data_IF_986590426121
#
_entry.id   IF_986590426121
#
_cell.length_a   1.000
_cell.length_b   1.000
_cell.length_c   1.000
_cell.angle_alpha   90.00
_cell.angle_beta   90.00
_cell.angle_gamma   90.00
#
_symmetry.space_group_name_H-M   'P 1'
#
loop_
_entity.id
_entity.type
_entity.pdbx_description
1 polymer ?
#
# COMPACT_ATOMS: atom_id res chain seq x y z
N UNK A 1 4.98 30.42 -25.37
CA UNK A 1 4.25 30.68 -26.57
C UNK A 1 5.33 31.32 -27.80
N UNK A 2 5.72 30.46 -29.01
CA UNK A 2 5.52 30.95 -30.05
C UNK A 2 5.53 29.90 -31.37
N UNK A 3 5.15 29.75 -31.87
CA UNK A 3 3.75 29.13 -32.98
C UNK A 3 5.04 28.82 -34.10
N UNK A 4 5.46 27.08 -33.92
CA UNK A 4 5.33 26.03 -34.93
C UNK A 4 6.06 26.49 -36.48
N UNK A 5 7.11 26.07 -36.71
CA UNK A 5 7.51 25.67 -37.94
C UNK A 5 6.53 24.04 -38.71
N UNK A 6 6.20 23.28 -37.73
CA UNK A 6 5.77 21.87 -37.64
C UNK A 6 4.24 22.55 -38.62
N UNK A 7 3.74 23.53 -38.65
CA UNK A 7 2.40 24.12 -39.12
C UNK A 7 2.85 24.64 -40.49
N UNK A 8 3.74 24.16 -41.65
CA UNK A 8 4.16 24.65 -42.73
C UNK A 8 4.61 23.09 -43.28
N UNK A 9 4.95 22.34 -42.88
CA UNK A 9 4.88 20.94 -43.31
C UNK A 9 3.88 19.90 -43.35
N UNK A 10 2.65 20.65 -42.38
CA UNK A 10 0.75 20.14 -42.09
C UNK A 10 0.64 20.16 -43.95
N UNK A 11 0.75 21.44 -44.21
CA UNK A 11 -0.08 22.86 -45.43
C UNK A 11 0.78 22.00 -46.64
N UNK A 12 2.10 21.46 -47.00
CA UNK A 12 2.45 20.95 -48.04
C UNK A 12 2.19 19.53 -48.46
N UNK A 13 1.92 18.47 -48.03
CA UNK A 13 1.38 17.64 -48.48
C UNK A 13 2.37 16.59 -49.30
N UNK A 14 3.72 16.88 -49.12
CA UNK A 14 4.96 16.11 -49.22
C UNK A 14 5.17 14.86 -48.13
N UNK A 15 4.45 13.65 -48.50
CA UNK A 15 4.82 12.47 -48.31
C UNK A 15 5.58 12.23 -48.81
N UNK A 16 6.87 12.17 -48.50
CA UNK A 16 8.11 10.91 -48.39
C UNK A 16 9.41 11.29 -48.43
N UNK A 17 9.94 10.53 -47.51
CA UNK A 17 11.53 10.09 -47.38
C UNK A 17 12.55 11.57 -47.41
N UNK A 18 12.84 11.85 -46.40
CA UNK A 18 14.13 12.67 -45.44
C UNK A 18 14.29 11.32 -44.70
N UNK A 19 14.85 9.79 -45.12
CA UNK A 19 15.74 9.39 -44.52
C UNK A 19 17.16 9.85 -45.04
N UNK A 20 17.63 10.21 -44.34
CA UNK A 20 19.04 11.27 -44.45
C UNK A 20 20.07 10.62 -43.11
N UNK A 21 20.31 8.96 -42.80
CA UNK A 21 21.26 8.96 -41.73
C UNK A 21 22.34 9.89 -42.09
N UNK A 22 22.59 10.46 -40.77
CA UNK A 22 23.83 11.25 -39.77
C UNK A 22 23.87 11.30 -38.67
N UNK A 23 24.60 10.06 -38.54
CA UNK A 23 25.21 9.45 -36.89
C UNK A 23 26.07 10.78 -36.93
N UNK A 24 25.12 11.75 -35.74
CA UNK A 24 25.51 12.59 -35.22
C UNK A 24 25.19 13.65 -34.02
N UNK A 25 25.70 13.23 -32.72
CA UNK A 25 25.40 13.90 -31.31
C UNK A 25 24.00 14.01 -31.09
N UNK A 26 23.64 12.78 -29.98
CA UNK A 26 22.89 13.28 -29.26
C UNK A 26 23.92 13.76 -28.47
N UNK A 27 22.70 15.43 -28.05
CA UNK A 27 23.09 16.76 -27.45
C UNK A 27 23.40 16.30 -26.08
N UNK A 28 24.57 17.02 -25.85
CA UNK A 28 25.22 16.64 -24.37
C UNK A 28 23.99 16.86 -23.32
N UNK A 29 22.91 17.57 -23.73
CA UNK A 29 21.75 17.76 -23.13
C UNK A 29 20.44 16.72 -22.94
N UNK A 30 20.64 15.76 -23.73
CA UNK A 30 19.79 14.58 -24.39
C UNK A 30 20.44 13.60 -23.15
N UNK A 31 21.50 13.65 -23.29
CA UNK A 31 22.52 12.71 -22.05
C UNK A 31 22.48 13.54 -21.29
N UNK A 32 21.74 14.17 -20.62
CA UNK A 32 21.56 15.04 -19.45
C UNK A 32 20.06 14.78 -18.65
N UNK A 33 19.29 14.74 -19.75
CA UNK A 33 18.04 14.57 -18.66
C UNK A 33 17.53 13.41 -18.69
N UNK A 34 18.37 11.99 -19.11
CA UNK A 34 18.17 10.87 -19.02
C UNK A 34 19.01 10.19 -18.01
N UNK A 35 19.42 10.92 -17.06
CA UNK A 35 19.99 10.88 -15.45
C UNK A 35 19.31 10.30 -14.74
N UNK A 36 18.30 9.63 -14.66
CA UNK A 36 17.78 8.55 -13.75
C UNK A 36 17.93 7.68 -14.20
N UNK A 37 19.23 7.21 -14.54
CA UNK A 37 19.64 5.48 -14.34
C UNK A 37 20.35 5.94 -12.99
N UNK A 38 19.74 5.19 -11.75
CA UNK A 38 20.10 4.57 -10.74
C UNK A 38 21.49 3.68 -10.80
N UNK A 39 22.70 4.08 -10.50
CA UNK A 39 24.04 3.07 -10.97
C UNK A 39 23.54 2.00 -9.77
N UNK A 40 24.22 1.21 -10.88
CA UNK A 40 23.70 -0.18 -10.24
C UNK A 40 24.42 -0.52 -9.30
N UNK A 41 25.77 0.03 -8.27
CA UNK A 41 25.50 0.28 -6.89
C UNK A 41 25.07 0.90 -5.80
N UNK A 42 24.08 2.29 -6.47
CA UNK A 42 23.21 2.74 -5.47
C UNK A 42 21.39 1.95 -5.21
N UNK A 43 21.31 1.21 -6.35
CA UNK A 43 20.63 0.15 -6.40
C UNK A 43 20.63 -1.19 -5.64
N UNK A 44 22.09 -1.62 -5.84
CA UNK A 44 22.14 -2.44 -4.67
C UNK A 44 22.08 -2.42 -2.75
N UNK A 45 22.28 -0.98 -2.70
CA UNK A 45 22.60 -0.34 -1.74
C UNK A 45 21.17 -0.29 -1.00
N UNK A 46 20.07 0.33 -1.86
CA UNK A 46 18.99 0.62 -2.02
C UNK A 46 17.83 -0.63 -1.58
N UNK A 47 17.97 -1.75 -2.25
CA UNK A 47 17.70 -3.14 -2.10
C UNK A 47 18.21 -3.94 -0.72
N UNK A 48 19.47 -3.68 -0.10
CA UNK A 48 20.04 -4.02 1.04
C UNK A 48 19.42 -3.59 2.14
N UNK A 49 19.38 -2.08 1.93
CA UNK A 49 18.18 -1.17 3.06
C UNK A 49 16.86 -1.43 2.95
N UNK A 50 16.63 -2.03 1.67
CA UNK A 50 15.05 -2.60 2.16
C UNK A 50 14.74 -3.81 2.63
N UNK A 51 15.70 -5.03 2.31
CA UNK A 51 15.89 -6.00 3.16
C UNK A 51 16.02 -5.99 4.60
N UNK A 52 16.67 -5.55 5.03
CA UNK A 52 17.28 -5.15 6.02
C UNK A 52 16.16 -4.36 7.10
N UNK A 53 15.04 -3.67 6.67
CA UNK A 53 14.59 -2.77 6.91
C UNK A 53 13.15 -3.51 6.97
N UNK A 54 13.13 -4.07 6.10
CA UNK A 54 11.47 -5.07 6.06
C UNK A 54 11.72 -5.70 7.15
N UNK A 55 13.01 -6.84 7.19
CA UNK A 55 13.54 -7.95 7.96
C UNK A 55 13.31 -7.49 9.70
N UNK A 56 13.73 -6.44 9.79
CA UNK A 56 13.94 -5.38 11.40
C UNK A 56 12.78 -5.08 11.95
N UNK A 57 11.61 -4.92 10.94
CA UNK A 57 10.88 -4.12 11.23
C UNK A 57 9.29 -4.86 10.48
N UNK A 58 8.45 -5.42 10.85
CA UNK A 58 7.24 -6.10 11.01
C UNK A 58 6.50 -5.03 11.03
N UNK A 59 6.90 -4.32 11.67
CA UNK A 59 6.09 -2.95 11.86
C UNK A 59 5.72 -1.92 10.67
N UNK A 60 6.13 -2.26 9.48
CA UNK A 60 6.05 -1.37 8.26
C UNK A 60 4.81 -1.46 7.33
N UNK A 61 3.81 -1.73 7.80
CA UNK A 61 2.57 -0.96 7.28
C UNK A 61 1.42 -0.23 7.74
N UNK A 62 0.56 -0.41 7.43
CA UNK A 62 -0.73 0.40 8.08
C UNK A 62 -2.12 -1.27 8.42
N UNK A 63 -2.10 -0.82 9.39
CA UNK A 63 -3.47 -1.85 10.02
C UNK A 63 -4.97 -0.79 10.02
N UNK A 64 -5.72 -1.40 9.27
CA UNK A 64 -6.95 -0.42 9.36
C UNK A 64 -8.33 -1.63 9.51
N UNK A 65 -9.82 -0.92 9.69
CA UNK A 65 -10.57 -1.71 10.11
C UNK A 65 -11.36 -1.69 8.17
N UNK A 66 -12.11 -2.69 8.27
CA UNK A 66 -13.11 -3.00 7.27
C UNK A 66 -14.08 -3.91 7.57
N UNK A 67 -15.17 -2.81 7.16
CA UNK A 67 -16.39 -3.34 7.62
C UNK A 67 -17.64 -3.67 6.16
N UNK A 68 -18.19 -4.40 6.68
CA UNK A 68 -19.36 -4.69 5.19
C UNK A 68 -20.14 -3.80 4.65
N UNK A 69 -19.91 -3.80 3.51
CA UNK A 69 -20.95 -3.08 2.87
C UNK A 69 -22.74 -3.88 3.17
N UNK A 70 -22.72 -4.53 3.68
CA UNK A 70 -23.78 -5.20 4.16
C UNK A 70 -24.39 -4.64 5.65
N UNK A 71 -23.42 -4.27 6.55
CA UNK A 71 -23.67 -3.53 7.71
C UNK A 71 -22.38 -3.97 8.75
N UNK A 72 -22.62 -3.72 10.32
CA UNK A 72 -21.41 -4.44 11.02
C UNK A 72 -22.24 -5.72 11.38
N UNK A 73 -20.87 -6.56 11.71
CA UNK A 73 -20.27 -8.13 12.05
C UNK A 73 -21.12 -8.50 10.90
N UNK A 74 -20.80 -8.91 9.53
CA UNK A 74 -21.36 -9.76 7.87
C UNK A 74 -20.04 -10.20 7.70
N UNK A 75 -19.24 -10.56 8.26
CA UNK A 75 -17.77 -11.02 7.25
C UNK A 75 -18.02 -12.17 8.58
N UNK A 76 -18.41 -13.74 7.91
CA UNK A 76 -17.41 -15.02 8.24
C UNK A 76 -15.87 -14.40 8.33
N UNK A 77 -15.20 -15.73 8.81
CA UNK A 77 -13.64 -15.63 8.66
C UNK A 77 -13.08 -15.44 7.52
N UNK A 78 -13.37 -16.12 6.20
CA UNK A 78 -13.32 -16.25 4.60
C UNK A 78 -13.68 -14.83 4.00
N UNK A 79 -15.05 -14.51 4.41
CA UNK A 79 -15.50 -13.15 3.84
C UNK A 79 -14.46 -11.91 4.42
N UNK A 80 -13.94 -11.85 5.90
CA UNK A 80 -13.29 -10.84 5.90
C UNK A 80 -11.93 -11.01 5.12
N UNK A 81 -11.17 -12.09 4.86
CA UNK A 81 -10.32 -12.49 4.04
C UNK A 81 -9.98 -12.08 2.50
N UNK A 82 -11.31 -11.96 2.04
CA UNK A 82 -11.44 -11.58 0.77
C UNK A 82 -11.46 -9.99 0.62
N UNK A 83 -12.32 -9.62 2.14
CA UNK A 83 -12.18 -8.25 2.05
C UNK A 83 -11.35 -7.55 2.11
N UNK A 84 -10.32 -8.26 3.35
CA UNK A 84 -8.89 -7.66 2.96
C UNK A 84 -8.39 -7.51 1.88
N UNK A 85 -8.36 -8.50 0.84
CA UNK A 85 -7.66 -9.08 -0.17
C UNK A 85 -7.94 -8.00 -1.06
N UNK A 86 -8.80 -7.46 -1.74
CA UNK A 86 -9.50 -6.47 -2.53
C UNK A 86 -9.13 -5.59 -2.10
N UNK A 87 -8.47 -4.90 -0.76
CA UNK A 87 -8.01 -4.07 -0.22
C UNK A 87 -6.23 -3.98 -0.20
N UNK A 88 -6.19 -4.99 -1.32
CA UNK A 88 -5.01 -5.07 -1.15
C UNK A 88 -3.43 -5.97 -0.22
N UNK A 89 -4.68 -5.94 0.93
CA UNK A 89 -4.30 -6.45 2.65
C UNK A 89 -4.33 -7.76 2.36
N UNK A 90 -3.76 -8.46 3.76
CA UNK A 90 -4.23 -9.46 4.44
C UNK A 90 -4.88 -9.31 5.74
N UNK A 91 -5.47 -10.22 6.46
CA UNK A 91 -5.87 -9.68 7.79
C UNK A 91 -4.65 -10.06 8.63
N UNK A 92 -4.92 -8.69 9.81
CA UNK A 92 -3.79 -8.43 10.50
C UNK A 92 -3.63 -9.63 11.25
N UNK A 93 -1.96 -9.93 11.68
CA UNK A 93 -1.99 -10.98 12.82
C UNK A 93 -2.17 -10.25 14.19
N UNK A 94 -2.42 -10.74 15.43
CA UNK A 94 -2.50 -10.32 16.61
C UNK A 94 -1.31 -9.20 17.11
N UNK A 95 -0.02 -9.71 16.54
CA UNK A 95 1.12 -9.10 16.92
C UNK A 95 0.60 -7.18 16.48
N UNK A 96 0.59 -7.23 15.09
CA UNK A 96 0.37 -6.09 14.33
C UNK A 96 -0.89 -4.85 15.24
N UNK A 97 -2.24 -6.04 15.48
CA UNK A 97 -2.75 -5.42 16.16
C UNK A 97 -2.43 -4.57 17.42
N UNK A 98 -1.45 -5.64 18.33
CA UNK A 98 -1.18 -4.89 19.50
C UNK A 98 0.17 -3.82 19.57
N UNK A 99 0.55 -3.97 18.46
CA UNK A 99 1.75 -2.73 18.10
C UNK A 99 0.73 -1.74 17.96
N UNK A 100 -0.29 -1.45 17.09
CA UNK A 100 -1.14 -0.51 16.80
C UNK A 100 -1.49 0.01 18.23
N UNK A 101 -2.37 -0.92 18.88
CA UNK A 101 -2.70 -0.82 20.61
C UNK A 101 -1.26 0.18 21.26
N UNK A 102 -0.22 -0.54 21.32
CA UNK A 102 0.60 0.51 21.87
C UNK A 102 0.79 1.31 21.36
N UNK A 103 1.09 1.94 19.98
CA UNK A 103 0.79 2.85 19.37
C UNK A 103 -0.24 4.10 19.75
N UNK A 104 -1.36 3.51 20.35
CA UNK A 104 -2.63 4.76 20.85
C UNK A 104 -3.88 4.11 19.90
N UNK A 105 -3.50 3.20 18.89
CA UNK A 105 -4.83 2.72 18.73
C UNK A 105 -5.98 1.87 19.56
N UNK A 106 -6.94 3.29 19.34
CA UNK A 106 -8.58 2.94 20.19
C UNK A 106 -10.06 2.48 19.47
N UNK A 107 -10.41 1.75 19.09
CA UNK A 107 -11.71 1.11 18.62
C UNK A 107 -12.19 0.47 19.12
N UNK A 108 -13.55 0.94 19.33
CA UNK A 108 -14.42 -0.48 19.73
C UNK A 108 -15.33 -1.41 18.50
N UNK A 109 -15.03 -2.02 18.13
CA UNK A 109 -15.74 -2.74 17.18
C UNK A 109 -14.46 -3.83 16.87
N UNK A 110 -15.46 -4.69 16.69
CA UNK A 110 -14.73 -6.61 16.80
C UNK A 110 -14.49 -6.93 15.10
N UNK A 111 -12.94 -7.13 14.79
CA UNK A 111 -12.95 -7.52 13.88
C UNK A 111 -12.00 -9.17 13.98
N UNK A 112 -11.87 -9.46 12.89
CA UNK A 112 -10.92 -11.10 12.44
C UNK A 112 -9.75 -10.94 12.56
N UNK A 113 -8.76 -11.68 12.80
CA UNK A 113 -7.80 -11.62 12.96
C UNK A 113 -7.13 -12.96 11.91
N UNK A 114 -6.06 -12.86 11.47
CA UNK A 114 -5.16 -13.75 10.72
C UNK A 114 -5.49 -15.42 11.41
N UNK A 115 -4.93 -15.40 12.56
CA UNK A 115 -5.09 -16.52 13.54
C UNK A 115 -6.86 -17.40 14.36
N UNK A 116 -8.01 -16.60 13.21
CA UNK A 116 -9.35 -16.89 12.93
C UNK A 116 -9.69 -16.67 14.43
N UNK A 117 -9.15 -15.51 15.66
CA UNK A 117 -10.02 -14.61 16.71
C UNK A 117 -10.37 -13.64 16.02
N UNK A 118 -11.78 -12.77 16.48
CA UNK A 118 -12.02 -11.91 16.76
C UNK A 118 -11.83 -10.82 18.09
N UNK A 119 -11.13 -9.57 17.75
CA UNK A 119 -10.95 -8.51 18.61
C UNK A 119 -10.75 -7.39 18.33
N UNK A 120 -10.58 -6.74 20.02
CA UNK A 120 -10.53 -5.29 19.41
C UNK A 120 -9.75 -4.68 20.42
N UNK A 121 -9.19 -3.31 20.10
CA UNK A 121 -8.60 -2.66 21.20
C UNK A 121 -8.98 -1.51 21.75
N UNK A 122 -8.79 -1.03 22.73
CA UNK A 122 -9.34 0.09 23.48
C UNK A 122 -8.27 0.72 24.29
N UNK A 123 -8.18 2.13 24.16
CA UNK A 123 -7.15 2.84 25.37
C UNK A 123 -7.85 3.25 26.44
N UNK A 124 -9.20 3.55 26.13
CA UNK A 124 -9.78 4.15 27.52
C UNK A 124 -11.26 3.29 27.31
N UNK A 125 -11.39 3.08 28.91
CA UNK A 125 -12.52 2.61 29.36
C UNK A 125 -13.80 3.50 28.53
N UNK A 126 -14.94 2.88 27.88
CA UNK A 126 -16.25 3.32 27.69
C UNK A 126 -17.27 2.32 27.95
N UNK A 127 -18.53 2.99 28.29
CA UNK A 127 -19.78 2.42 28.80
C UNK A 127 -20.18 1.86 27.26
N UNK A 128 -20.13 0.50 27.34
CA UNK A 128 -20.91 -0.45 25.97
C UNK A 128 -19.34 -1.48 25.78
N UNK A 129 -18.20 -0.90 26.31
CA UNK A 129 -17.12 -1.27 25.69
C UNK A 129 -16.46 -2.18 26.37
N UNK A 130 -15.35 -3.35 26.05
CA UNK A 130 -14.50 -3.49 27.32
C UNK A 130 -13.59 -2.81 27.73
N UNK A 131 -12.69 -3.75 28.62
CA UNK A 131 -11.67 -3.01 29.99
C UNK A 131 -10.62 -2.47 28.17
N UNK A 132 -9.70 -1.23 28.93
CA UNK A 132 -8.62 -1.09 28.44
C UNK A 132 -7.49 -2.52 27.67
N UNK A 133 -7.50 -2.57 26.90
CA UNK A 133 -6.25 -3.59 26.33
C UNK A 133 -6.94 -3.80 25.19
N UNK A 134 -6.35 -5.05 24.19
CA UNK A 134 -7.28 -5.93 23.93
C UNK A 134 -8.21 -6.94 24.37
N UNK A 135 -9.44 -6.69 23.58
CA UNK A 135 -10.18 -7.80 24.21
C UNK A 135 -11.07 -9.18 23.20
N UNK A 136 -11.07 -9.54 23.53
CA UNK A 136 -12.03 -10.71 22.88
C UNK A 136 -13.08 -10.50 22.59
N UNK A 137 -13.57 -11.29 21.11
CA UNK A 137 -15.12 -10.95 20.68
C UNK A 137 -15.54 -12.65 20.54
N UNK A 138 -16.09 -13.09 21.36
CA UNK A 138 -16.67 -14.53 22.01
C UNK A 138 -18.14 -14.82 21.62
N UNK A 139 -18.82 -13.17 21.31
CA UNK A 139 -20.14 -13.19 21.41
C UNK A 139 -21.30 -13.39 20.10
N UNK A 140 -20.62 -13.41 18.92
CA UNK A 140 -20.99 -13.61 17.71
C UNK A 140 -19.88 -14.92 16.65
N UNK A 141 -21.01 -15.19 15.72
CA UNK A 141 -20.16 -16.03 14.31
C UNK A 141 -19.87 -14.68 13.34
N UNK A 142 -19.99 -14.01 13.51
CA UNK A 142 -19.25 -12.16 12.33
C UNK A 142 -19.02 -11.20 13.14
N UNK A 143 -18.21 -11.11 12.27
CA UNK A 143 -17.63 -9.40 13.02
C UNK A 143 -17.18 -8.81 11.64
N UNK A 144 -16.64 -7.62 11.80
CA UNK A 144 -15.88 -7.24 10.91
C UNK A 144 -14.24 -7.69 10.85
N UNK A 145 -13.37 -6.88 10.03
CA UNK A 145 -11.82 -7.28 9.57
C UNK A 145 -10.59 -6.53 10.33
N UNK A 146 -9.64 -6.75 10.69
CA UNK A 146 -8.67 -6.28 11.04
C UNK A 146 -7.74 -6.23 9.65
N UNK A 147 -7.39 -5.85 8.81
CA UNK A 147 -6.41 -5.79 7.86
C UNK A 147 -5.26 -5.05 7.76
N UNK A 148 -4.01 -5.87 7.46
CA UNK A 148 -2.26 -5.25 7.47
C UNK A 148 -2.44 -5.30 6.16
N UNK A 149 -1.97 -3.43 5.72
CA UNK A 149 -1.59 -3.59 4.17
C UNK A 149 0.44 -3.25 4.44
N UNK A 150 1.65 -4.37 3.89
CA UNK A 150 2.91 -3.70 4.04
C UNK A 150 2.92 -2.90 3.10
N UNK A 151 3.76 -2.25 3.68
CA UNK A 151 4.41 -1.03 2.67
C UNK A 151 5.03 -1.15 1.40
N UNK A 152 4.79 -0.75 0.40
CA UNK A 152 5.06 -1.33 -0.66
C UNK A 152 6.74 -0.97 -1.47
N UNK A 153 7.14 -0.39 -0.40
CA UNK A 153 8.59 -1.06 -0.48
C UNK A 153 9.19 -2.22 0.09
N UNK A 154 8.16 -3.23 0.74
CA UNK A 154 8.59 -4.55 1.29
C UNK A 154 7.52 -5.20 0.14
N UNK A 155 7.23 -5.31 -0.20
CA UNK A 155 6.24 -6.29 -1.44
C UNK A 155 7.48 -6.84 -2.70
#
# INVERSE_FOLDING_TARGET
MAFSIVNLCLVLGLLNECSGNEKGETSLLARMIDRSVERPADQQLTEQIKSELCSATPKLGRLFHVRSPAGRYKYDLDEARHACAEQGATLASYHQLYEAWQDGLDYCACGWLSDGTARYPTQISRRGCGGVGINDCEWLTQYDAWCFRALSFCD
#
